data_IF_609872982130
#
_entry.id   IF_609872982130
#
_cell.length_a   1.000
_cell.length_b   1.000
_cell.length_c   1.000
_cell.angle_alpha   90.00
_cell.angle_beta   90.00
_cell.angle_gamma   90.00
#
_symmetry.space_group_name_H-M   'P 1'
#
loop_
_entity.id
_entity.type
_entity.pdbx_description
1 polymer ?
#
# COMPACT_ATOMS: atom_id res chain seq x y z
N UNK A 1 19.60 21.75 1.70
CA UNK A 1 19.35 20.94 2.90
C UNK A 1 18.36 20.25 1.58
N UNK A 2 17.32 20.36 1.16
CA UNK A 2 16.60 19.85 -0.15
C UNK A 2 17.38 19.29 -1.56
N UNK A 3 18.54 20.02 -1.20
CA UNK A 3 18.82 19.60 -2.84
C UNK A 3 20.29 18.49 -3.05
N UNK A 4 20.51 18.14 -1.65
CA UNK A 4 21.69 17.41 -1.03
C UNK A 4 20.99 15.82 -0.73
N UNK A 5 19.76 15.74 -0.78
CA UNK A 5 19.02 14.49 -0.81
C UNK A 5 18.91 13.68 -2.05
N UNK A 6 19.47 12.39 -2.06
CA UNK A 6 19.37 11.85 -3.22
C UNK A 6 17.78 10.95 -3.18
N UNK A 7 17.20 11.47 -4.70
CA UNK A 7 16.04 10.94 -4.65
C UNK A 7 16.18 9.27 -5.23
N UNK A 8 15.89 8.46 -4.74
CA UNK A 8 15.94 6.73 -4.64
C UNK A 8 14.66 6.75 -5.25
N UNK A 9 14.84 5.83 -6.54
CA UNK A 9 13.46 5.43 -6.99
C UNK A 9 13.32 4.18 -6.32
N UNK A 10 11.71 3.58 -6.02
CA UNK A 10 11.45 2.67 -5.54
C UNK A 10 11.11 1.56 -6.58
N UNK A 11 11.84 0.80 -6.63
CA UNK A 11 12.33 -0.80 -7.40
C UNK A 11 11.89 -2.00 -6.66
N UNK A 12 11.11 -3.08 -7.09
CA UNK A 12 11.14 -4.15 -6.78
C UNK A 12 10.48 -4.05 -5.36
N UNK A 13 8.92 -2.89 -5.66
CA UNK A 13 7.90 -3.60 -4.03
C UNK A 13 6.93 -3.02 -5.11
N UNK A 14 6.05 -3.80 -4.57
CA UNK A 14 4.57 -3.83 -5.40
C UNK A 14 3.41 -3.60 -4.16
N UNK A 15 2.15 -3.05 -4.82
CA UNK A 15 1.21 -2.91 -4.41
C UNK A 15 0.08 -4.07 -5.07
N UNK A 16 -0.27 -4.83 -4.35
CA UNK A 16 -1.15 -5.62 -5.68
C UNK A 16 -3.01 -5.70 -4.73
N UNK A 17 -3.71 -5.77 -5.12
CA UNK A 17 -5.21 -5.89 -4.64
C UNK A 17 -5.78 -6.98 -5.18
N UNK A 18 -6.17 -8.16 -4.64
CA UNK A 18 -6.70 -9.53 -5.09
C UNK A 18 -7.90 -9.62 -3.93
N UNK A 19 -9.01 -10.70 -4.96
CA UNK A 19 -10.20 -10.89 -4.66
C UNK A 19 -9.72 -11.63 -3.05
N UNK A 20 -10.95 -11.09 -1.87
CA UNK A 20 -10.75 -11.66 -0.37
C UNK A 20 -11.09 -13.11 -0.48
N UNK A 21 -10.76 -14.27 -0.05
CA UNK A 21 -11.07 -15.40 0.36
C UNK A 21 -11.24 -15.86 1.52
N UNK A 22 -12.53 -16.29 1.53
CA UNK A 22 -13.48 -16.75 3.08
C UNK A 22 -13.55 -18.70 2.58
N UNK A 23 -12.65 -19.25 3.27
CA UNK A 23 -13.06 -21.11 3.22
C UNK A 23 -12.60 -21.54 1.86
N UNK A 24 -12.01 -20.51 1.28
CA UNK A 24 -11.17 -21.32 -0.10
C UNK A 24 -12.28 -20.72 -0.94
N UNK A 25 -13.14 -19.86 -1.14
CA UNK A 25 -13.90 -18.95 -1.89
C UNK A 25 -14.10 -17.58 -1.86
N UNK A 26 -14.05 -17.32 -3.11
CA UNK A 26 -14.09 -15.63 -2.65
C UNK A 26 -15.11 -15.02 -2.60
N UNK A 27 -14.67 -14.13 -1.12
CA UNK A 27 -16.03 -13.55 -0.55
C UNK A 27 -16.58 -12.27 -0.94
N UNK A 28 -17.72 -12.08 -1.27
CA UNK A 28 -18.31 -11.31 -2.50
C UNK A 28 -17.97 -9.54 -1.91
N UNK A 29 -18.11 -9.16 -3.18
CA UNK A 29 -17.66 -8.11 -2.93
C UNK A 29 -16.21 -7.27 -1.86
N UNK A 30 -15.67 -8.12 -1.82
CA UNK A 30 -14.30 -7.96 -0.56
C UNK A 30 -13.01 -8.28 -1.13
N UNK A 31 -12.59 -7.34 -0.96
CA UNK A 31 -11.07 -7.32 -1.88
C UNK A 31 -10.05 -7.39 -0.48
N UNK A 32 -8.67 -7.88 -0.97
CA UNK A 32 -7.64 -7.39 0.03
C UNK A 32 -6.17 -6.91 -0.92
N UNK A 33 -5.81 -5.58 -0.11
CA UNK A 33 -4.59 -4.89 -0.62
C UNK A 33 -3.42 -5.58 0.33
N UNK A 34 -2.39 -5.88 -0.69
CA UNK A 34 -1.27 -6.28 -0.17
C UNK A 34 0.30 -5.61 -0.50
N UNK A 35 1.05 -5.36 0.41
CA UNK A 35 2.54 -4.90 -0.26
C UNK A 35 3.70 -6.11 0.07
N UNK A 36 3.98 -5.91 -1.55
CA UNK A 36 4.87 -7.20 -1.69
C UNK A 36 6.46 -6.87 -1.67
N UNK A 37 7.25 -7.32 -1.17
CA UNK A 37 8.71 -7.18 -1.54
C UNK A 37 9.32 -8.29 -2.29
N UNK A 38 9.65 -7.81 -3.63
CA UNK A 38 10.20 -8.31 -4.40
C UNK A 38 11.82 -8.68 -4.23
N UNK A 39 12.61 -7.70 -3.20
CA UNK A 39 13.92 -7.93 -3.27
C UNK A 39 13.98 -9.26 -2.45
N UNK A 40 15.46 -9.50 -2.93
CA UNK A 40 16.23 -10.68 -2.10
C UNK A 40 16.47 -10.44 -0.35
N UNK A 41 16.10 -8.77 0.01
CA UNK A 41 16.95 -8.56 1.32
C UNK A 41 15.46 -7.89 1.74
N UNK A 42 15.69 -7.84 3.50
CA UNK A 42 14.26 -7.52 4.01
C UNK A 42 14.19 -5.93 4.16
N UNK A 43 13.33 -5.15 4.11
CA UNK A 43 12.99 -3.75 4.21
C UNK A 43 12.35 -3.42 5.63
N UNK A 44 12.77 -2.47 6.39
CA UNK A 44 12.82 -2.19 7.76
C UNK A 44 11.45 -0.67 7.81
N UNK A 45 11.04 -0.75 9.10
CA UNK A 45 9.98 0.90 9.56
C UNK A 45 9.21 1.02 8.27
N UNK A 46 8.40 0.29 7.98
CA UNK A 46 7.32 0.32 6.41
C UNK A 46 6.13 0.75 7.01
N UNK A 47 5.81 2.63 6.89
CA UNK A 47 4.73 2.72 6.72
C UNK A 47 4.01 2.90 5.61
N UNK A 48 2.29 2.89 5.44
CA UNK A 48 1.48 2.40 4.59
C UNK A 48 0.43 3.85 5.01
N UNK A 49 0.43 4.53 4.66
CA UNK A 49 -1.08 5.72 4.59
C UNK A 49 -1.50 5.41 3.31
N UNK A 50 -3.13 4.97 3.73
CA UNK A 50 -3.99 4.43 2.75
C UNK A 50 -5.17 5.73 3.07
N UNK A 51 -5.88 5.91 1.84
CA UNK A 51 -6.86 6.95 1.77
C UNK A 51 -7.49 6.66 0.08
N UNK A 52 -8.88 6.72 0.24
CA UNK A 52 -9.80 6.79 -1.02
C UNK A 52 -10.44 8.62 -0.99
N UNK A 53 -10.24 9.52 -2.04
CA UNK A 53 -10.67 9.98 -2.32
C UNK A 53 -11.19 10.25 -4.27
N UNK A 54 -12.21 11.50 -4.67
CA UNK A 54 -12.68 11.67 -5.56
C UNK A 54 -13.82 12.18 -5.59
N UNK A 55 -14.77 11.86 -6.72
CA UNK A 55 -16.26 12.62 -6.82
C UNK A 55 -17.19 11.49 -6.87
N UNK A 56 -18.54 11.29 -6.57
CA UNK A 56 -19.34 9.99 -6.92
C UNK A 56 -20.75 10.96 -6.89
N UNK A 57 -21.32 10.77 -7.78
CA UNK A 57 -22.98 11.51 -8.36
C UNK A 57 -22.60 12.88 -7.89
N UNK A 58 -21.52 13.91 -8.34
CA UNK A 58 -20.96 15.00 -8.38
C UNK A 58 -20.48 15.72 -6.57
N UNK A 59 -20.80 14.65 -5.79
CA UNK A 59 -20.16 14.59 -4.57
C UNK A 59 -18.85 14.47 -4.28
N UNK A 60 -17.85 15.34 -3.72
CA UNK A 60 -16.97 15.11 -3.36
C UNK A 60 -16.76 14.04 -2.11
N UNK A 61 -15.94 13.02 -2.17
CA UNK A 61 -16.08 12.08 -1.28
C UNK A 61 -14.14 11.88 -1.02
N UNK A 62 -13.96 11.34 0.45
CA UNK A 62 -13.12 10.89 1.02
C UNK A 62 -12.93 10.39 2.27
N UNK A 63 -12.43 9.23 2.32
CA UNK A 63 -12.32 8.64 3.17
C UNK A 63 -11.40 8.72 4.54
N UNK A 64 -11.19 8.10 5.76
CA UNK A 64 -10.15 8.50 6.58
C UNK A 64 -9.01 7.84 6.42
N UNK A 65 -8.23 8.71 6.56
CA UNK A 65 -6.83 8.07 6.38
C UNK A 65 -6.39 6.59 7.42
N UNK A 66 -6.14 6.04 6.94
CA UNK A 66 -5.75 4.66 7.88
C UNK A 66 -3.97 4.77 7.29
N UNK A 67 -3.41 4.10 8.57
CA UNK A 67 -1.95 3.93 9.20
C UNK A 67 -1.43 2.17 9.30
N UNK A 68 -0.67 1.92 8.85
CA UNK A 68 -0.60 0.62 9.16
C UNK A 68 1.19 0.80 8.85
N UNK A 69 1.55 -0.12 9.96
CA UNK A 69 2.93 0.18 10.35
C UNK A 69 3.76 -1.71 10.34
N UNK A 70 4.54 -2.18 9.36
CA UNK A 70 5.64 -3.07 9.38
C UNK A 70 6.70 -2.92 10.31
N UNK A 71 7.69 -3.46 11.27
CA UNK A 71 8.81 -2.94 11.49
C UNK A 71 9.83 -3.57 10.54
N UNK A 72 9.73 -5.23 10.12
CA UNK A 72 10.30 -5.53 9.36
C UNK A 72 9.38 -6.21 7.73
N UNK A 73 9.53 -6.70 6.52
CA UNK A 73 9.11 -7.04 5.61
C UNK A 73 10.00 -7.80 4.68
N UNK A 74 10.23 -9.14 5.42
CA UNK A 74 11.25 -10.00 4.81
C UNK A 74 11.36 -9.91 2.87
N UNK A 75 12.48 -10.58 2.41
CA UNK A 75 12.19 -10.48 1.18
C UNK A 75 11.52 -11.83 0.32
N UNK A 76 11.25 -11.46 -0.76
CA UNK A 76 9.89 -12.26 -1.80
C UNK A 76 8.79 -12.31 -0.95
N UNK A 77 8.24 -11.85 0.37
CA UNK A 77 7.37 -12.03 0.92
C UNK A 77 6.05 -10.94 0.76
N UNK A 78 4.97 -11.66 0.50
CA UNK A 78 3.57 -10.48 0.47
C UNK A 78 3.22 -10.00 2.04
N UNK A 79 2.65 -8.49 2.48
CA UNK A 79 1.88 -8.58 3.29
C UNK A 79 0.67 -8.03 3.35
N UNK A 80 -0.67 -8.74 3.67
CA UNK A 80 -1.60 -8.10 3.58
C UNK A 80 -1.62 -6.62 4.30
N UNK A 81 -2.12 -5.91 3.73
CA UNK A 81 -2.45 -4.31 4.49
C UNK A 81 -3.63 -4.50 4.66
N UNK A 82 -4.31 -4.00 4.34
CA UNK A 82 -6.48 -3.85 4.57
C UNK A 82 -7.43 -4.64 3.60
N UNK A 83 -8.50 -4.81 3.91
CA UNK A 83 -9.62 -4.91 3.21
C UNK A 83 -10.36 -3.96 2.35
N UNK A 84 -10.73 -3.75 1.19
CA UNK A 84 -10.99 -2.75 0.39
C UNK A 84 -12.85 -3.48 -0.23
N UNK A 85 -13.57 -2.96 0.25
CA UNK A 85 -15.17 -3.04 -0.24
C UNK A 85 -15.06 -2.36 -2.15
N UNK A 86 -15.51 -3.43 -2.79
CA UNK A 86 -15.61 -3.16 -4.21
C UNK A 86 -16.49 -1.82 -4.68
N UNK A 87 -17.18 -1.36 -3.61
CA UNK A 87 -17.76 0.27 -4.33
C UNK A 87 -16.77 1.49 -3.74
N UNK A 88 -15.59 0.93 -3.35
CA UNK A 88 -14.15 2.07 -2.96
C UNK A 88 -13.59 2.01 -4.33
N UNK A 89 -13.92 0.84 -4.90
CA UNK A 89 -13.28 1.47 -6.24
C UNK A 89 -13.67 2.51 -7.30
N UNK A 90 -14.72 3.39 -6.79
CA UNK A 90 -14.73 4.52 -7.44
C UNK A 90 -14.10 5.59 -7.10
N UNK A 91 -13.45 5.65 -6.42
CA UNK A 91 -12.79 6.10 -5.66
C UNK A 91 -11.41 6.03 -6.18
N UNK A 92 -10.33 7.11 -6.23
CA UNK A 92 -8.75 7.17 -6.50
C UNK A 92 -8.89 6.37 -4.97
N UNK A 93 -7.65 5.34 -4.58
CA UNK A 93 -7.61 4.67 -3.55
C UNK A 93 -5.84 4.80 -3.68
N UNK A 94 -4.65 5.76 -3.07
CA UNK A 94 -3.93 6.04 -2.92
C UNK A 94 -3.14 5.40 -1.58
N UNK A 95 -1.90 4.75 -1.74
CA UNK A 95 -1.54 4.05 -1.10
C UNK A 95 -0.20 4.56 -1.07
N UNK A 96 0.38 5.78 -0.05
CA UNK A 96 1.91 6.04 0.33
C UNK A 96 2.13 5.31 1.22
N UNK A 97 3.28 4.77 0.82
CA UNK A 97 4.41 4.06 1.30
C UNK A 97 5.77 4.48 1.29
N UNK A 98 6.56 4.41 2.60
CA UNK A 98 7.55 4.68 2.96
C UNK A 98 8.46 3.77 4.04
N UNK A 99 9.99 3.62 3.76
CA UNK A 99 10.18 2.19 4.03
C UNK A 99 11.93 2.56 4.13
N UNK A 100 12.39 1.99 4.74
CA UNK A 100 13.95 1.59 5.18
C UNK A 100 14.62 0.72 4.34
N UNK A 101 15.54 0.84 3.32
CA UNK A 101 16.27 0.04 3.00
C UNK A 101 17.45 0.36 2.55
N UNK A 102 18.52 -0.79 2.97
CA UNK A 102 20.01 -0.68 2.89
C UNK A 102 20.48 1.23 3.41
N UNK A 103 20.19 1.62 4.64
CA UNK A 103 20.41 2.60 4.75
C UNK A 103 19.88 3.87 4.61
N UNK A 104 18.83 4.16 3.79
CA UNK A 104 18.24 5.17 2.81
C UNK A 104 16.59 4.80 3.28
N UNK A 105 16.09 5.78 2.95
CA UNK A 105 14.61 6.35 3.88
C UNK A 105 13.67 6.40 1.77
N UNK A 106 13.07 5.56 1.46
CA UNK A 106 12.80 5.58 0.22
C UNK A 106 10.67 5.98 0.12
N UNK A 107 10.66 6.60 -0.37
CA UNK A 107 8.90 7.20 -0.46
C UNK A 107 8.03 6.79 -2.05
N UNK A 108 6.93 6.11 -1.86
CA UNK A 108 6.37 6.16 -3.16
C UNK A 108 4.86 5.81 -3.03
N UNK A 109 4.06 6.91 -3.85
CA UNK A 109 2.67 6.63 -3.95
C UNK A 109 2.15 5.75 -5.10
N UNK A 110 1.23 5.14 -4.59
CA UNK A 110 0.39 3.89 -5.67
C UNK A 110 -0.53 4.50 -5.67
#
# INVERSE_FOLDING_TARGET
MKKDIPILKVEDLILAVAPRMENGTPEADMWDAFIINLKDEPIQNVLINSRGYGEIEGEQMKTTVLRHYFEEIGPRTACKIEPIQTKLFQLTNEYWVSFTYSGYMYDKKY
#
